data_IF_838596553541
#
_entry.id   IF_838596553541
#
_cell.length_a   1.000
_cell.length_b   1.000
_cell.length_c   1.000
_cell.angle_alpha   90.00
_cell.angle_beta   90.00
_cell.angle_gamma   90.00
#
_symmetry.space_group_name_H-M   'P 1'
#
loop_
_entity.id
_entity.type
_entity.pdbx_description
1 polymer ?
#
# COMPACT_ATOMS: atom_id res chain seq x y z
N UNK A 1 7.79 -50.67 -47.41
CA UNK A 1 6.62 -52.13 -46.13
C UNK A 1 6.73 -50.96 -44.75
N UNK A 2 6.28 -50.03 -44.40
CA UNK A 2 4.92 -50.21 -43.75
C UNK A 2 5.11 -50.34 -42.20
N UNK A 3 5.69 -49.87 -41.29
CA UNK A 3 5.74 -49.69 -40.01
C UNK A 3 4.25 -49.24 -39.22
N UNK A 4 3.29 -49.86 -39.34
CA UNK A 4 1.59 -49.45 -39.09
C UNK A 4 1.83 -49.89 -37.22
N UNK A 5 1.99 -48.52 -36.83
CA UNK A 5 1.89 -48.06 -35.39
C UNK A 5 0.18 -48.54 -34.96
N UNK A 6 -0.62 -49.54 -34.98
CA UNK A 6 -1.51 -49.62 -34.50
C UNK A 6 -2.13 -48.85 -33.24
N UNK A 7 -2.59 -47.64 -32.81
CA UNK A 7 -3.37 -47.17 -32.43
C UNK A 7 -4.26 -48.01 -31.62
N UNK A 8 -4.22 -48.86 -31.01
CA UNK A 8 -5.28 -49.65 -29.91
C UNK A 8 -6.65 -48.50 -29.67
N UNK A 9 -7.64 -48.54 -30.10
CA UNK A 9 -8.78 -48.05 -29.65
C UNK A 9 -8.68 -48.04 -28.51
N UNK A 10 -8.74 -46.95 -27.55
CA UNK A 10 -9.13 -46.89 -26.46
C UNK A 10 -10.74 -47.37 -26.06
N UNK A 11 -10.53 -48.81 -25.22
CA UNK A 11 -11.42 -49.03 -24.85
C UNK A 11 -12.55 -48.34 -24.21
N UNK A 12 -13.70 -48.26 -24.78
CA UNK A 12 -15.33 -46.97 -24.56
C UNK A 12 -15.15 -47.06 -23.20
N UNK A 13 -14.86 -47.68 -22.46
CA UNK A 13 -14.67 -48.19 -20.90
C UNK A 13 -13.97 -47.61 -20.23
N UNK A 14 -12.75 -47.31 -20.32
CA UNK A 14 -11.72 -46.62 -20.28
C UNK A 14 -11.74 -44.68 -20.62
N UNK A 15 -12.45 -44.59 -21.70
CA UNK A 15 -12.79 -43.40 -21.98
C UNK A 15 -13.71 -42.71 -20.94
N UNK A 16 -14.48 -43.70 -20.96
CA UNK A 16 -15.91 -43.29 -19.58
C UNK A 16 -15.49 -43.35 -18.13
N UNK A 17 -14.01 -43.96 -17.85
CA UNK A 17 -14.41 -43.59 -16.76
C UNK A 17 -13.04 -42.85 -16.02
N UNK A 18 -12.27 -42.02 -17.31
CA UNK A 18 -11.61 -40.99 -17.71
C UNK A 18 -11.92 -39.86 -18.00
N UNK A 19 -13.25 -39.55 -18.28
CA UNK A 19 -14.61 -39.29 -18.28
C UNK A 19 -15.13 -38.62 -16.90
N UNK A 20 -15.68 -39.52 -16.27
CA UNK A 20 -16.31 -39.66 -14.73
C UNK A 20 -15.29 -38.98 -13.75
N UNK A 21 -13.81 -39.51 -14.13
CA UNK A 21 -13.26 -39.30 -13.06
C UNK A 21 -12.56 -37.56 -13.35
N UNK A 22 -12.70 -37.42 -14.53
CA UNK A 22 -12.78 -35.45 -14.81
C UNK A 22 -13.86 -35.32 -14.64
N UNK A 23 -15.01 -35.49 -14.66
CA UNK A 23 -16.25 -34.68 -14.06
C UNK A 23 -16.68 -34.84 -12.39
N UNK A 24 -15.82 -35.90 -11.76
CA UNK A 24 -15.71 -36.01 -10.52
C UNK A 24 -14.58 -34.91 -9.93
N UNK A 25 -13.45 -34.72 -10.65
CA UNK A 25 -12.49 -33.75 -10.50
C UNK A 25 -12.70 -32.46 -10.46
N UNK A 26 -13.84 -31.77 -11.57
CA UNK A 26 -14.74 -30.50 -11.96
C UNK A 26 -15.24 -30.10 -10.34
N UNK A 27 -16.16 -31.53 -9.78
CA UNK A 27 -16.32 -31.09 -8.52
C UNK A 27 -16.22 -30.87 -7.54
N UNK A 28 -14.78 -30.50 -7.28
CA UNK A 28 -13.41 -30.04 -6.47
C UNK A 28 -12.97 -28.99 -6.35
N UNK A 29 -13.27 -28.51 -7.97
CA UNK A 29 -12.66 -27.03 -8.01
C UNK A 29 -13.70 -26.27 -6.78
N UNK A 30 -13.00 -25.85 -5.71
CA UNK A 30 -14.27 -25.01 -4.83
C UNK A 30 -13.87 -23.68 -5.24
N UNK A 31 -14.83 -22.79 -5.46
CA UNK A 31 -14.59 -21.49 -6.29
C UNK A 31 -15.28 -20.45 -4.88
N UNK A 32 -14.43 -19.22 -4.27
CA UNK A 32 -14.77 -18.82 -3.54
C UNK A 32 -14.96 -17.49 -4.52
N UNK A 33 -16.13 -16.92 -3.60
CA UNK A 33 -16.80 -15.76 -4.13
C UNK A 33 -15.87 -14.56 -3.43
N UNK A 34 -15.01 -13.97 -3.85
CA UNK A 34 -14.64 -12.75 -2.87
C UNK A 34 -14.71 -11.14 -3.38
N UNK A 35 -15.07 -10.10 -2.35
CA UNK A 35 -15.36 -9.04 -2.56
C UNK A 35 -13.98 -8.19 -1.92
N UNK A 36 -12.72 -7.68 -2.85
CA UNK A 36 -11.87 -7.12 -2.45
C UNK A 36 -12.36 -5.20 -2.06
N UNK A 37 -12.08 -4.54 -0.98
CA UNK A 37 -12.44 -3.32 -0.86
C UNK A 37 -11.21 -2.28 -1.23
N UNK A 38 -11.11 -1.67 -2.33
CA UNK A 38 -9.39 -0.90 -2.29
C UNK A 38 -9.99 0.42 -3.09
N UNK A 39 -10.00 1.14 -1.50
CA UNK A 39 -9.91 2.48 -2.18
C UNK A 39 -8.57 3.09 -2.24
N UNK A 40 -9.28 3.68 -3.45
CA UNK A 40 -7.81 5.10 -3.75
C UNK A 40 -7.20 6.18 -2.28
N UNK A 41 -7.95 6.10 -1.53
CA UNK A 41 -8.27 6.81 -0.28
C UNK A 41 -7.05 7.89 -0.05
N UNK A 42 -5.68 6.64 -0.09
CA UNK A 42 -4.64 7.63 0.76
C UNK A 42 -3.43 8.19 -0.52
N UNK A 43 -3.90 8.19 -1.62
CA UNK A 43 -3.20 8.51 -2.87
C UNK A 43 -2.02 7.83 -3.11
N UNK A 44 -1.76 6.79 -2.24
CA UNK A 44 -0.96 5.51 -2.43
C UNK A 44 -0.85 4.74 -3.27
N UNK A 45 0.00 4.80 -4.28
CA UNK A 45 0.42 3.66 -5.19
C UNK A 45 0.70 2.38 -4.17
N UNK A 46 1.13 2.68 -3.48
CA UNK A 46 1.79 1.10 -2.09
C UNK A 46 0.64 0.22 -1.76
N UNK A 47 -0.32 0.96 -1.61
CA UNK A 47 -1.33 0.63 -0.32
C UNK A 47 -2.32 -0.16 -1.44
N UNK A 48 -2.59 0.57 -3.19
CA UNK A 48 -3.49 -0.28 -3.92
C UNK A 48 -2.97 -0.94 -4.48
N UNK A 49 -1.73 -1.14 -4.85
CA UNK A 49 -0.41 -2.14 -5.18
C UNK A 49 -1.25 -3.96 -4.36
N UNK A 50 -1.23 -2.99 -2.86
CA UNK A 50 -1.19 -4.12 -1.94
C UNK A 50 -2.21 -4.95 -2.17
N UNK A 51 -3.13 -4.32 -1.93
CA UNK A 51 -4.83 -5.01 -2.22
C UNK A 51 -4.90 -5.52 -3.83
N UNK A 52 -4.39 -4.68 -4.69
CA UNK A 52 -4.17 -5.22 -5.88
C UNK A 52 -3.64 -6.81 -6.23
N UNK A 53 -2.70 -6.97 -5.52
CA UNK A 53 -1.79 -7.99 -5.71
C UNK A 53 -2.43 -9.49 -5.14
N UNK A 54 -3.40 -8.83 -3.78
CA UNK A 54 -4.04 -9.54 -3.02
C UNK A 54 -5.25 -9.92 -4.28
N UNK A 55 -5.65 -9.00 -4.56
CA UNK A 55 -6.67 -9.23 -5.52
C UNK A 55 -6.65 -10.11 -6.76
N UNK A 56 -5.19 -10.36 -7.51
CA UNK A 56 -4.46 -10.92 -8.64
C UNK A 56 -4.47 -12.24 -8.21
N UNK A 57 -3.29 -12.05 -7.08
CA UNK A 57 -3.30 -13.63 -6.46
C UNK A 57 -4.42 -14.36 -6.18
N UNK A 58 -5.80 -13.80 -5.62
CA UNK A 58 -6.44 -14.75 -5.71
C UNK A 58 -7.27 -15.25 -6.66
N UNK A 59 -7.72 -14.62 -8.21
CA UNK A 59 -7.92 -14.45 -9.24
C UNK A 59 -7.40 -15.72 -9.73
N UNK A 60 -5.58 -15.42 -9.68
CA UNK A 60 -4.26 -16.61 -10.42
C UNK A 60 -4.45 -17.93 -9.74
N UNK A 61 -5.54 -17.70 -8.30
CA UNK A 61 -5.53 -19.25 -7.29
C UNK A 61 -6.88 -20.21 -8.25
N UNK A 62 -7.97 -19.14 -8.91
CA UNK A 62 -8.70 -19.88 -9.37
C UNK A 62 -10.32 -19.18 -8.95
N UNK A 63 -10.26 -17.85 -8.14
CA UNK A 63 -11.31 -17.58 -7.04
C UNK A 63 -12.29 -16.69 -8.10
N UNK A 64 -13.39 -16.47 -7.93
CA UNK A 64 -14.18 -15.06 -8.39
C UNK A 64 -13.96 -14.15 -7.13
N UNK A 65 -13.41 -13.12 -8.42
CA UNK A 65 -12.65 -11.88 -7.24
C UNK A 65 -13.71 -10.94 -8.23
N UNK A 66 -14.07 -10.05 -6.77
CA UNK A 66 -14.45 -8.42 -7.66
C UNK A 66 -13.71 -7.70 -6.53
N UNK A 67 -13.30 -6.19 -7.13
CA UNK A 67 -12.59 -5.34 -6.29
C UNK A 67 -13.36 -4.24 -6.51
N UNK A 68 -14.20 -3.34 -5.37
CA UNK A 68 -14.89 -2.48 -4.99
C UNK A 68 -13.38 -1.21 -5.32
N UNK A 69 -13.70 -0.38 -6.01
CA UNK A 69 -13.15 0.93 -6.12
C UNK A 69 -13.40 2.33 -6.05
N UNK A 70 -13.21 2.77 -4.51
CA UNK A 70 -13.66 4.15 -4.24
C UNK A 70 -12.87 5.12 -4.77
N UNK A 71 -13.13 5.40 -6.61
CA UNK A 71 -11.86 6.37 -6.73
C UNK A 71 -11.94 7.79 -6.18
N UNK A 72 -10.78 8.92 -5.43
CA UNK A 72 -10.78 9.59 -4.53
C UNK A 72 -10.15 10.55 -6.08
N UNK A 73 -8.68 10.00 -5.76
CA UNK A 73 -8.17 10.98 -7.31
C UNK A 73 -8.12 10.00 -8.34
N UNK A 74 -8.31 10.37 -9.48
CA UNK A 74 -8.38 9.50 -10.57
C UNK A 74 -7.05 9.34 -11.38
N UNK A 75 -5.96 9.87 -11.07
CA UNK A 75 -4.68 9.90 -11.58
C UNK A 75 -3.91 8.70 -10.63
N UNK A 76 -4.18 7.57 -9.36
CA UNK A 76 -3.64 6.81 -8.99
C UNK A 76 -4.54 5.78 -9.76
N UNK A 77 -3.36 4.65 -10.11
CA UNK A 77 -3.15 3.67 -10.77
C UNK A 77 -3.94 2.70 -10.18
N UNK A 78 -4.91 1.99 -10.50
CA UNK A 78 -5.48 0.86 -9.73
C UNK A 78 -4.67 -0.40 -9.74
N UNK A 79 -4.63 -1.14 -8.25
CA UNK A 79 -3.34 -1.97 -8.21
C UNK A 79 -3.58 -3.35 -8.89
N UNK A 80 -5.14 -3.74 -8.66
CA UNK A 80 -5.40 -4.96 -9.81
C UNK A 80 -5.30 -5.14 -11.43
N UNK A 81 -5.13 -5.79 -11.88
CA UNK A 81 -4.91 -6.04 -12.91
C UNK A 81 -6.09 -7.23 -14.06
N UNK A 82 -6.23 -8.16 -12.46
CA UNK A 82 -6.98 -9.44 -13.54
C UNK A 82 -8.52 -9.55 -12.54
N UNK A 83 -8.47 -8.58 -11.19
CA UNK A 83 -9.96 -8.92 -10.62
C UNK A 83 -11.26 -8.28 -11.83
N UNK A 84 -12.27 -8.18 -11.56
CA UNK A 84 -13.60 -7.66 -11.72
C UNK A 84 -13.67 -6.34 -11.08
N UNK A 85 -13.94 -5.57 -11.66
CA UNK A 85 -13.90 -3.98 -10.90
C UNK A 85 -15.17 -3.24 -11.42
N UNK A 86 -15.38 -2.66 -9.50
CA UNK A 86 -16.37 -2.00 -9.88
C UNK A 86 -15.54 -0.48 -9.00
N UNK A 87 -16.55 0.63 -9.78
CA UNK A 87 -15.52 2.22 -10.06
C UNK A 87 -17.07 2.86 -9.36
N UNK A 88 -17.08 3.39 -8.27
CA UNK A 88 -17.32 4.41 -7.31
C UNK A 88 -17.00 5.72 -8.20
N UNK A 89 -17.18 6.57 -8.90
CA UNK A 89 -16.84 7.85 -9.35
C UNK A 89 -16.89 8.90 -8.51
N UNK A 90 -15.95 10.10 -8.27
CA UNK A 90 -15.79 10.76 -7.12
C UNK A 90 -17.01 11.67 -7.61
N UNK A 91 -17.83 11.79 -6.62
CA UNK A 91 -18.75 12.87 -6.78
C UNK A 91 -18.43 14.37 -6.17
N UNK A 92 -18.43 15.65 -6.78
CA UNK A 92 -18.43 17.14 -6.82
C UNK A 92 -17.41 17.36 -5.40
N UNK A 93 -18.20 16.80 -4.14
CA UNK A 93 -17.43 16.95 -2.43
C UNK A 93 -16.30 16.46 -2.43
N UNK A 94 -16.60 14.83 -2.78
CA UNK A 94 -14.75 13.79 -2.98
C UNK A 94 -13.99 14.86 -3.89
N UNK A 95 -14.04 15.48 -4.91
CA UNK A 95 -13.52 16.21 -6.08
C UNK A 95 -13.04 17.51 -4.98
N UNK A 96 -13.48 18.18 -4.43
CA UNK A 96 -13.29 19.01 -4.06
C UNK A 96 -12.25 18.99 -2.73
N UNK A 97 -12.07 18.10 -1.82
CA UNK A 97 -11.72 17.92 -1.22
C UNK A 97 -10.39 17.27 -1.25
N UNK A 98 -10.32 16.46 -2.49
CA UNK A 98 -9.34 15.80 -3.44
C UNK A 98 -8.69 17.08 -3.83
N UNK A 99 -8.90 18.10 -4.06
CA UNK A 99 -8.55 18.98 -4.57
C UNK A 99 -8.01 19.89 -3.56
N UNK A 100 -8.22 20.11 -2.56
CA UNK A 100 -7.80 20.75 -1.05
C UNK A 100 -6.43 19.84 -0.84
N UNK A 101 -7.00 18.78 -0.62
CA UNK A 101 -5.79 17.74 -0.40
C UNK A 101 -4.04 17.74 -1.04
N UNK A 102 -4.34 17.88 -2.60
CA UNK A 102 -3.50 17.51 -3.46
C UNK A 102 -2.69 19.40 -3.72
N UNK A 103 -3.54 20.59 -2.89
CA UNK A 103 -3.00 21.53 -3.63
C UNK A 103 -2.49 22.53 -1.89
N UNK A 104 -2.07 21.47 -0.98
CA UNK A 104 -1.98 21.69 0.32
C UNK A 104 -0.70 22.12 -0.09
N UNK A 105 0.75 22.53 -0.13
CA UNK A 105 1.89 22.58 -0.43
C UNK A 105 2.16 22.85 1.59
N UNK A 106 2.36 21.46 2.05
CA UNK A 106 3.00 21.40 3.32
C UNK A 106 4.34 21.18 3.08
N UNK A 107 5.37 21.79 3.78
CA UNK A 107 6.94 21.12 3.87
C UNK A 107 6.73 20.45 4.89
N UNK A 108 7.18 19.63 4.55
CA UNK A 108 7.54 18.06 4.65
C UNK A 108 8.59 17.49 5.87
N UNK A 109 9.66 18.90 5.16
CA UNK A 109 11.10 19.13 6.06
C UNK A 109 10.97 19.30 6.98
N UNK A 110 10.40 20.69 7.05
CA UNK A 110 10.19 21.24 8.75
C UNK A 110 8.80 21.01 9.79
N UNK A 111 8.64 20.01 9.09
CA UNK A 111 7.14 19.27 9.54
C UNK A 111 7.63 18.51 11.29
N UNK A 112 7.48 19.24 12.36
CA UNK A 112 7.62 18.64 13.16
C UNK A 112 6.27 17.33 13.66
N UNK A 113 7.12 16.20 13.85
CA UNK A 113 6.20 14.79 14.05
C UNK A 113 5.33 15.02 15.60
N UNK A 114 6.05 15.86 16.61
CA UNK A 114 5.20 16.43 17.83
C UNK A 114 4.22 17.12 18.00
N UNK A 115 3.67 18.12 17.18
CA UNK A 115 3.04 18.78 17.30
C UNK A 115 1.84 18.39 16.94
N UNK A 116 0.93 17.95 17.81
CA UNK A 116 -0.03 17.42 18.53
C UNK A 116 -1.17 18.60 17.87
N UNK A 117 -1.02 19.90 17.31
CA UNK A 117 -2.53 20.70 16.92
C UNK A 117 -2.33 20.16 15.37
N UNK A 118 -1.24 20.61 14.35
CA UNK A 118 -1.02 19.91 13.24
C UNK A 118 -1.45 18.50 13.18
N UNK A 119 -1.42 17.51 14.08
CA UNK A 119 -1.48 16.19 14.02
C UNK A 119 -3.00 16.21 13.71
N UNK A 120 -3.77 16.51 14.85
CA UNK A 120 -5.36 16.47 15.50
C UNK A 120 -6.02 17.31 14.07
N UNK A 121 -5.29 18.17 13.51
CA UNK A 121 -6.26 19.10 12.28
C UNK A 121 -5.86 17.88 10.93
N UNK A 122 -4.80 17.44 11.41
CA UNK A 122 -4.65 16.33 9.83
C UNK A 122 -5.63 15.42 10.19
N UNK A 123 -5.68 14.41 11.53
CA UNK A 123 -6.77 13.55 11.44
C UNK A 123 -8.34 13.71 11.35
N UNK A 124 -8.47 15.26 11.64
CA UNK A 124 -9.77 15.37 11.76
C UNK A 124 -10.19 15.69 9.81
N UNK A 125 -9.39 16.22 9.34
CA UNK A 125 -9.24 16.14 7.87
C UNK A 125 -9.26 15.15 6.77
N UNK A 126 -8.14 13.83 7.31
CA UNK A 126 -8.60 13.21 6.99
C UNK A 126 -9.87 11.91 7.16
N UNK A 127 -9.88 12.10 8.21
CA UNK A 127 -11.45 12.01 8.57
C UNK A 127 -12.27 12.25 7.66
N UNK A 128 -12.64 13.16 7.40
CA UNK A 128 -13.65 13.83 6.63
C UNK A 128 -13.25 13.53 5.44
N UNK A 129 -12.17 13.42 4.54
CA UNK A 129 -12.15 13.08 3.56
C UNK A 129 -12.83 11.17 3.23
N UNK A 130 -11.85 10.47 4.25
CA UNK A 130 -12.76 9.06 3.88
C UNK A 130 -14.23 9.23 4.11
N UNK A 131 -15.17 9.67 5.06
CA UNK A 131 -16.48 10.03 5.21
C UNK A 131 -17.18 10.26 4.32
N UNK A 132 -16.68 11.64 3.46
CA UNK A 132 -17.31 12.02 2.31
C UNK A 132 -17.03 10.84 1.13
N UNK A 133 -16.18 10.17 0.68
CA UNK A 133 -16.14 9.35 -0.27
C UNK A 133 -17.19 8.43 0.39
N UNK A 134 -16.72 7.89 1.67
CA UNK A 134 -17.68 6.47 2.16
C UNK A 134 -19.39 6.87 1.82
N UNK A 135 -19.34 8.19 2.23
CA UNK A 135 -21.28 8.86 1.42
C UNK A 135 -21.17 8.52 0.59
N UNK A 136 -20.32 8.72 -1.02
CA UNK A 136 -20.46 8.98 -1.94
C UNK A 136 -20.64 7.19 -2.28
N UNK A 137 -20.21 6.30 -1.17
CA UNK A 137 -20.24 4.73 -1.58
C UNK A 137 -21.66 4.59 -1.76
N UNK A 138 -22.02 4.76 -0.20
CA UNK A 138 -23.18 5.03 -0.14
C UNK A 138 -24.79 5.41 -0.76
N UNK A 139 -24.55 6.26 -1.25
CA UNK A 139 -25.50 6.61 -1.98
C UNK A 139 -25.10 6.10 -3.52
N UNK A 140 -24.82 5.21 -4.22
CA UNK A 140 -24.45 4.79 -5.59
C UNK A 140 -25.62 4.12 -5.32
N UNK A 141 -26.40 4.19 -6.67
CA UNK A 141 -27.60 3.55 -6.79
C UNK A 141 -27.33 2.38 -6.94
N UNK A 142 -28.19 1.40 -5.80
CA UNK A 142 -28.85 -0.03 -5.73
C UNK A 142 -27.23 -0.53 -5.44
N UNK A 143 -26.22 -0.15 -5.04
CA UNK A 143 -24.68 -0.59 -5.18
C UNK A 143 -24.74 -0.88 -4.21
N UNK A 144 -25.36 -1.24 -2.84
CA UNK A 144 -25.61 -2.42 -1.57
C UNK A 144 -26.05 -3.12 -2.06
N UNK A 145 -27.41 -3.17 -2.67
CA UNK A 145 -28.41 -4.00 -2.55
C UNK A 145 -28.05 -5.45 -3.65
N UNK A 146 -26.95 -4.56 -5.17
CA UNK A 146 -26.22 -5.56 -5.61
C UNK A 146 -25.30 -6.40 -5.08
N UNK A 147 -24.54 -5.59 -3.72
CA UNK A 147 -23.18 -6.39 -3.53
C UNK A 147 -23.82 -7.33 -2.32
N UNK A 148 -24.77 -7.05 -1.74
CA UNK A 148 -25.84 -8.05 -0.79
C UNK A 148 -26.00 -9.21 -1.29
N UNK A 149 -26.90 -9.12 -2.54
CA UNK A 149 -27.03 -10.27 -3.73
C UNK A 149 -26.33 -11.39 -3.89
N UNK A 150 -24.92 -10.61 -4.35
CA UNK A 150 -23.65 -11.27 -4.63
C UNK A 150 -23.62 -12.43 -3.57
N UNK A 151 -23.96 -12.51 -2.23
CA UNK A 151 -23.28 -13.31 -0.88
C UNK A 151 -22.16 -14.21 -0.84
N UNK A 152 -21.23 -12.91 -1.26
CA UNK A 152 -20.09 -13.31 -0.94
C UNK A 152 -19.40 -14.10 0.06
N UNK A 153 -18.39 -15.04 -0.21
CA UNK A 153 -17.73 -15.79 1.08
C UNK A 153 -16.57 -14.94 1.99
N UNK A 154 -16.43 -14.66 1.30
CA UNK A 154 -15.09 -13.85 1.89
C UNK A 154 -15.25 -12.05 1.39
N UNK A 155 -15.00 -10.71 2.51
CA UNK A 155 -14.81 -9.60 2.14
C UNK A 155 -13.31 -9.45 2.95
N UNK A 156 -12.62 -8.75 2.19
CA UNK A 156 -11.30 -8.61 2.34
C UNK A 156 -10.99 -6.59 1.93
N UNK A 157 -10.59 -5.94 3.49
CA UNK A 157 -10.79 -4.69 3.45
C UNK A 157 -9.50 -3.54 3.98
N UNK A 158 -9.24 -2.95 3.21
CA UNK A 158 -8.05 -2.10 4.04
C UNK A 158 -8.47 -1.47 5.37
N UNK A 159 -7.75 -1.35 6.43
CA UNK A 159 -8.52 -0.39 7.79
C UNK A 159 -7.99 0.54 8.19
N UNK A 160 -7.01 1.02 6.55
CA UNK A 160 -6.70 2.55 6.99
C UNK A 160 -7.95 3.43 5.98
N UNK A 161 -8.98 2.85 5.91
CA UNK A 161 -10.03 3.31 5.30
C UNK A 161 -10.66 2.94 5.90
N UNK A 162 -11.90 3.38 7.30
CA UNK A 162 -12.80 2.51 7.92
C UNK A 162 -14.18 2.24 7.74
N UNK A 163 -14.41 2.88 5.70
CA UNK A 163 -15.56 2.42 4.99
C UNK A 163 -15.51 0.86 5.01
N UNK A 164 -14.76 0.50 4.48
CA UNK A 164 -14.54 -0.83 3.91
C UNK A 164 -14.84 -1.96 4.99
N UNK A 165 -14.21 -1.76 6.42
CA UNK A 165 -15.10 -2.46 7.41
C UNK A 165 -16.38 -2.09 7.80
N UNK A 166 -16.55 -0.66 7.58
CA UNK A 166 -18.62 -0.48 8.02
C UNK A 166 -19.45 -0.85 6.41
N UNK A 167 -18.96 -1.31 5.56
CA UNK A 167 -19.48 -1.98 4.95
C UNK A 167 -20.06 -3.16 4.92
N UNK A 168 -18.79 -4.14 5.25
CA UNK A 168 -18.96 -5.24 5.41
C UNK A 168 -20.45 -5.75 6.47
N UNK A 169 -21.07 -4.88 7.49
CA UNK A 169 -21.67 -4.99 8.23
C UNK A 169 -23.07 -4.66 7.29
N UNK A 170 -23.12 -4.28 6.47
CA UNK A 170 -24.30 -4.41 5.13
C UNK A 170 -24.36 -5.11 4.26
N UNK A 171 -23.05 -5.98 3.88
CA UNK A 171 -22.96 -6.73 2.70
C UNK A 171 -23.32 -7.96 3.70
N UNK A 172 -22.61 -8.04 4.66
CA UNK A 172 -23.13 -9.51 5.66
C UNK A 172 -22.07 -10.39 4.62
N UNK A 173 -20.80 -10.66 4.04
CA UNK A 173 -19.65 -11.87 3.86
C UNK A 173 -19.84 -13.08 5.15
N UNK A 174 -19.42 -13.92 4.26
CA UNK A 174 -19.51 -15.13 5.62
C UNK A 174 -18.38 -14.83 6.35
N UNK A 175 -17.46 -14.48 5.98
CA UNK A 175 -15.84 -13.97 6.50
C UNK A 175 -15.58 -12.64 5.99
N UNK A 176 -15.11 -11.55 7.19
CA UNK A 176 -14.48 -10.57 6.96
C UNK A 176 -12.53 -10.57 7.26
N UNK A 177 -11.26 -10.44 6.25
CA UNK A 177 -10.12 -10.04 6.20
C UNK A 177 -10.08 -8.93 6.60
N UNK A 178 -9.36 -8.56 7.35
CA UNK A 178 -9.19 -6.65 7.21
C UNK A 178 -7.41 -7.23 6.72
N UNK A 179 -6.91 -5.68 6.29
CA UNK A 179 -5.28 -5.73 5.80
C UNK A 179 -5.30 -4.21 6.38
N UNK A 180 -3.37 -4.12 6.72
CA UNK A 180 -2.82 -3.38 6.45
C UNK A 180 -1.59 -3.17 5.83
N UNK A 181 -2.23 -2.21 4.93
CA UNK A 181 -0.98 -2.00 3.47
C UNK A 181 0.12 -1.15 4.07
N UNK A 182 0.52 -0.98 5.30
CA UNK A 182 1.65 0.04 5.78
C UNK A 182 1.62 -0.41 7.38
N UNK A 183 2.61 -0.13 8.33
CA UNK A 183 2.52 -0.55 9.85
C UNK A 183 1.14 -0.18 10.14
N UNK A 184 0.48 -0.84 11.04
CA UNK A 184 -0.68 -0.34 11.92
C UNK A 184 -0.48 1.07 12.90
N UNK A 185 -1.29 1.60 12.84
CA UNK A 185 -1.14 2.95 13.59
C UNK A 185 -2.34 3.32 14.58
N UNK A 186 -2.27 4.71 14.82
CA UNK A 186 -3.86 4.45 16.11
C UNK A 186 -4.16 3.09 16.83
N UNK A 187 -5.67 3.50 16.62
CA UNK A 187 -6.17 2.25 17.25
C UNK A 187 -6.27 0.68 16.56
N UNK A 188 -5.79 0.71 15.54
CA UNK A 188 -5.58 -0.67 14.13
C UNK A 188 -5.02 -1.62 15.24
N UNK A 189 -3.66 -1.36 16.11
CA UNK A 189 -2.95 -2.90 17.10
C UNK A 189 -3.97 -3.30 17.79
N UNK A 190 -4.98 -2.51 18.47
CA UNK A 190 -5.85 -2.95 19.63
C UNK A 190 -7.24 -3.38 18.64
N UNK A 191 -7.68 -2.95 17.93
CA UNK A 191 -8.79 -3.51 16.57
C UNK A 191 -8.15 -5.25 16.35
N UNK A 192 -7.01 -5.26 16.04
CA UNK A 192 -6.52 -6.31 15.40
C UNK A 192 -6.39 -7.18 17.32
N UNK A 193 -6.00 -6.91 18.00
CA UNK A 193 -6.07 -7.63 19.50
C UNK A 193 -4.95 -7.57 19.92
N UNK A 194 -4.01 -7.00 19.69
CA UNK A 194 -2.32 -6.87 19.67
C UNK A 194 -2.32 -5.37 20.29
N UNK A 195 -1.77 -6.03 22.08
CA UNK A 195 -1.33 -4.72 22.87
C UNK A 195 0.21 -4.05 22.09
N UNK A 196 0.35 -3.04 21.72
CA UNK A 196 1.59 -2.42 21.91
C UNK A 196 2.36 -2.25 22.85
N UNK A 197 3.44 -3.16 23.02
CA UNK A 197 4.94 -3.16 23.37
C UNK A 197 5.23 -1.69 23.70
N UNK A 198 4.77 -0.50 23.96
CA UNK A 198 5.62 0.84 24.01
C UNK A 198 7.12 0.53 24.84
N UNK A 199 7.55 -0.25 25.28
CA UNK A 199 8.33 -0.64 26.25
C UNK A 199 9.56 -0.63 25.71
N UNK A 200 9.42 -1.22 24.44
CA UNK A 200 10.36 -1.76 23.63
C UNK A 200 10.15 -1.91 22.13
N UNK A 201 8.84 -1.47 21.53
CA UNK A 201 9.04 -1.38 20.26
C UNK A 201 8.49 0.38 19.81
N UNK A 202 8.88 0.74 18.87
CA UNK A 202 8.75 2.15 18.69
C UNK A 202 7.85 2.01 18.39
N UNK A 203 6.82 3.12 18.46
CA UNK A 203 5.96 3.83 17.79
C UNK A 203 5.93 4.29 16.36
N UNK A 204 5.24 4.39 15.71
CA UNK A 204 5.03 4.20 14.23
C UNK A 204 5.76 5.85 13.84
N UNK A 205 5.72 6.95 14.41
CA UNK A 205 6.33 8.05 14.33
C UNK A 205 8.28 8.18 15.06
N UNK A 206 8.43 7.11 15.43
CA UNK A 206 10.13 6.84 15.68
C UNK A 206 10.90 6.04 14.86
N UNK A 207 11.86 6.25 14.52
CA UNK A 207 12.93 5.38 13.96
C UNK A 207 13.15 4.57 15.35
N UNK A 208 13.20 4.60 16.24
CA UNK A 208 13.85 3.42 17.53
C UNK A 208 13.66 4.24 18.86
N UNK A 209 13.59 2.87 19.98
CA UNK A 209 13.23 3.00 21.33
C UNK A 209 14.76 2.42 22.38
N UNK A 210 15.56 3.35 22.48
CA UNK A 210 16.52 2.78 23.36
C UNK A 210 15.51 2.02 25.12
N UNK A 211 15.87 0.80 24.82
CA UNK A 211 14.96 0.34 25.99
C UNK A 211 15.68 0.22 27.32
N UNK A 212 16.93 0.91 27.71
CA UNK A 212 17.64 1.87 28.36
C UNK A 212 17.42 2.82 29.37
N UNK A 213 16.75 3.20 28.38
CA UNK A 213 16.57 4.78 28.92
C UNK A 213 15.34 5.13 29.24
N UNK A 214 14.81 5.48 29.99
CA UNK A 214 13.68 6.26 30.79
C UNK A 214 12.71 7.10 29.80
N UNK A 215 13.70 8.06 29.45
CA UNK A 215 13.34 9.30 28.40
C UNK A 215 13.32 8.90 27.11
N UNK A 216 13.41 8.19 26.51
CA UNK A 216 13.26 7.35 25.08
C UNK A 216 11.90 7.10 25.11
N UNK A 217 11.90 5.73 25.90
CA UNK A 217 10.75 5.46 26.34
C UNK A 217 9.49 6.15 26.56
N UNK A 218 9.54 7.47 27.49
CA UNK A 218 8.59 8.20 27.65
C UNK A 218 8.37 9.47 26.21
N UNK A 219 9.42 9.19 25.46
CA UNK A 219 8.96 9.94 24.13
C UNK A 219 8.25 8.97 23.38
N UNK A 220 8.59 7.34 23.53
CA UNK A 220 7.92 6.45 22.70
C UNK A 220 6.20 6.94 22.92
N UNK A 221 5.60 6.61 24.24
CA UNK A 221 4.46 6.91 25.03
C UNK A 221 3.90 8.34 24.91
N UNK A 222 4.49 9.50 24.89
CA UNK A 222 4.46 10.65 23.88
C UNK A 222 3.63 10.43 22.68
N UNK A 223 4.50 9.90 21.85
CA UNK A 223 4.63 9.24 20.14
C UNK A 223 2.85 8.84 19.76
N UNK A 224 2.83 8.33 20.62
CA UNK A 224 1.96 6.78 21.34
C UNK A 224 0.33 7.46 21.54
N UNK A 225 0.50 8.73 22.48
CA UNK A 225 -0.73 9.83 22.40
C UNK A 225 -1.04 10.44 21.13
N UNK A 226 0.18 11.01 20.50
CA UNK A 226 -0.57 11.69 19.63
C UNK A 226 -0.91 10.69 17.97
N UNK A 227 -0.10 10.07 17.90
CA UNK A 227 -0.45 9.08 17.15
C UNK A 227 -1.94 8.72 17.30
N UNK A 228 -2.33 7.98 18.18
CA UNK A 228 -3.91 8.02 19.15
C UNK A 228 -4.58 9.29 18.63
N UNK A 229 -4.32 10.35 18.85
CA UNK A 229 -4.71 11.54 18.81
C UNK A 229 -5.29 12.12 17.33
N UNK A 230 -4.57 11.40 16.59
CA UNK A 230 -4.45 12.08 15.17
C UNK A 230 -5.14 10.90 14.42
N UNK A 231 -5.18 9.56 14.48
CA UNK A 231 -6.27 8.51 13.94
C UNK A 231 -7.36 8.41 14.66
N UNK A 232 -7.94 8.97 15.30
CA UNK A 232 -8.85 8.66 15.94
C UNK A 232 -10.18 8.98 15.18
N UNK A 233 -10.08 10.65 14.82
CA UNK A 233 -11.11 11.01 13.92
C UNK A 233 -11.71 10.09 12.81
N UNK A 234 -10.87 9.28 12.25
CA UNK A 234 -11.32 8.50 11.40
C UNK A 234 -12.68 7.38 11.28
N UNK A 235 -12.33 7.28 12.62
CA UNK A 235 -13.32 5.93 12.96
C UNK A 235 -14.73 6.94 13.45
N UNK A 236 -14.29 7.86 14.13
CA UNK A 236 -15.49 8.88 14.71
C UNK A 236 -16.46 9.22 13.69
N UNK A 237 -16.15 9.73 12.35
CA UNK A 237 -16.44 10.37 11.26
C UNK A 237 -17.39 9.08 10.84
N UNK A 238 -17.07 8.05 10.51
CA UNK A 238 -17.34 6.68 9.85
C UNK A 238 -18.73 6.08 10.47
N UNK A 239 -18.51 6.12 11.89
CA UNK A 239 -19.31 5.39 13.05
C UNK A 239 -20.81 6.50 13.10
N UNK A 240 -20.37 8.07 12.79
CA UNK A 240 -21.78 8.45 12.52
C UNK A 240 -22.41 8.24 11.62
N UNK A 241 -21.66 8.66 10.22
CA UNK A 241 -22.36 8.55 9.14
C UNK A 241 -22.89 6.95 9.11
N UNK A 242 -22.55 5.91 9.50
CA UNK A 242 -23.27 4.44 9.71
C UNK A 242 -24.58 4.29 10.78
N UNK A 243 -23.79 5.16 12.05
CA UNK A 243 -25.25 5.05 12.83
C UNK A 243 -26.58 5.87 11.72
N UNK A 244 -26.14 7.08 11.44
CA UNK A 244 -27.82 7.97 11.25
C UNK A 244 -28.12 7.13 10.05
N UNK A 245 -27.36 6.25 9.30
CA UNK A 245 -28.40 5.42 8.12
C UNK A 245 -28.65 3.59 8.86
N UNK A 246 -28.10 3.86 9.56
CA UNK A 246 -28.60 2.03 9.77
C UNK A 246 -28.71 1.53 11.39
N UNK A 247 -29.81 1.15 11.45
CA UNK A 247 -30.14 1.11 13.21
C UNK A 247 -29.04 -0.24 13.56
N UNK A 248 -28.79 -0.03 14.46
CA UNK A 248 -27.80 -1.40 15.17
C UNK A 248 -26.30 -1.93 14.72
N UNK A 249 -26.22 -0.67 14.37
CA UNK A 249 -24.67 -0.76 13.80
C UNK A 249 -23.30 -0.55 14.79
N UNK A 250 -22.40 -1.84 15.24
CA UNK A 250 -21.76 -1.98 16.23
C UNK A 250 -20.63 -0.87 16.36
N UNK A 251 -20.49 -0.35 15.38
CA UNK A 251 -19.30 0.43 15.25
C UNK A 251 -17.96 -0.28 14.49
N UNK A 252 -17.21 0.56 13.91
CA UNK A 252 -16.11 0.20 12.88
C UNK A 252 -14.98 -0.93 13.87
N UNK A 253 -14.35 -0.81 15.50
CA UNK A 253 -13.82 -1.02 15.80
C UNK A 253 -14.61 -2.30 16.37
N UNK A 254 -15.53 -2.97 16.53
CA UNK A 254 -16.02 -3.99 17.01
C UNK A 254 -15.82 -4.97 15.84
N UNK A 255 -16.62 -4.35 14.75
CA UNK A 255 -16.26 -5.04 13.52
C UNK A 255 -15.04 -5.75 13.02
N UNK A 256 -13.88 -4.50 13.44
CA UNK A 256 -12.65 -4.88 12.92
C UNK A 256 -12.05 -6.38 13.52
N UNK A 257 -12.42 -5.99 15.13
CA UNK A 257 -12.35 -7.04 16.25
C UNK A 257 -12.51 -8.44 15.62
N UNK A 258 -13.81 -8.66 15.34
CA UNK A 258 -14.61 -9.82 14.72
C UNK A 258 -13.42 -10.28 13.43
N UNK A 259 -12.92 -9.99 12.78
CA UNK A 259 -12.17 -10.51 11.68
C UNK A 259 -12.09 -11.37 11.93
N UNK A 260 -11.74 -12.35 10.86
CA UNK A 260 -11.27 -13.64 10.65
C UNK A 260 -9.80 -14.07 10.81
N UNK A 261 -8.64 -13.00 9.86
CA UNK A 261 -8.01 -13.10 9.60
C UNK A 261 -7.45 -11.38 9.19
N UNK A 262 -5.76 -11.05 9.70
CA UNK A 262 -5.71 -9.72 9.63
C UNK A 262 -4.22 -10.00 8.68
N UNK A 263 -3.97 -9.23 7.72
CA UNK A 263 -2.94 -9.01 6.28
C UNK A 263 -1.78 -8.16 6.64
N UNK A 264 -0.52 -8.11 6.95
CA UNK A 264 0.29 -6.58 7.40
C UNK A 264 0.88 -6.95 6.50
N UNK A 265 1.23 -5.67 5.37
CA UNK A 265 2.59 -5.51 4.43
C UNK A 265 3.94 -5.55 5.57
N UNK A 266 4.33 -6.32 5.99
CA UNK A 266 5.76 -6.15 7.04
C UNK A 266 6.46 -7.42 6.74
N UNK A 267 8.02 -7.57 6.85
CA UNK A 267 8.60 -8.77 7.09
C UNK A 267 8.59 -8.83 8.65
N UNK A 268 8.50 -10.10 9.15
CA UNK A 268 8.35 -10.06 10.47
C UNK A 268 9.99 -10.79 10.83
N UNK A 269 10.79 -10.99 9.74
CA UNK A 269 12.41 -11.06 9.83
C UNK A 269 13.08 -9.39 10.39
N UNK A 270 12.77 -8.48 9.96
CA UNK A 270 13.66 -7.13 9.63
C UNK A 270 12.74 -5.95 10.55
N UNK A 271 11.20 -6.98 10.72
CA UNK A 271 10.71 -5.61 11.94
C UNK A 271 11.34 -5.66 13.45
N UNK A 272 10.55 -4.93 14.07
CA UNK A 272 10.95 -4.75 15.39
C UNK A 272 9.79 -5.95 16.15
N UNK A 273 10.69 -6.71 16.80
CA UNK A 273 10.36 -7.87 17.56
C UNK A 273 9.02 -7.63 18.40
N UNK A 274 7.96 -7.77 18.13
CA UNK A 274 6.51 -7.94 19.17
C UNK A 274 5.89 -9.36 19.06
N UNK A 275 5.09 -9.56 20.03
CA UNK A 275 4.02 -10.77 20.51
C UNK A 275 2.56 -10.06 19.04
N UNK A 276 2.57 -11.52 18.37
CA UNK A 276 1.59 -11.14 17.85
C UNK A 276 0.61 -12.15 17.71
N UNK A 277 -0.51 -12.29 17.70
CA UNK A 277 -1.61 -13.17 17.27
C UNK A 277 -1.76 -14.10 16.24
N UNK A 278 -2.02 -15.32 15.92
CA UNK A 278 -1.82 -16.22 14.99
C UNK A 278 -2.79 -15.98 14.20
N UNK A 279 -3.82 -15.15 14.13
CA UNK A 279 -4.45 -14.83 12.82
C UNK A 279 -3.85 -13.25 12.23
N UNK A 280 -3.30 -13.14 12.35
CA UNK A 280 -2.22 -12.14 11.88
C UNK A 280 -1.04 -12.94 11.05
N UNK A 281 -1.31 -12.67 9.75
CA UNK A 281 0.01 -13.00 8.93
C UNK A 281 0.37 -11.32 8.05
N UNK A 282 1.97 -12.27 8.09
CA UNK A 282 2.65 -10.77 7.20
C UNK A 282 3.04 -11.35 5.81
N UNK A 283 3.05 -10.74 5.05
CA UNK A 283 2.49 -10.47 3.63
C UNK A 283 3.10 -9.97 2.74
N UNK A 284 4.21 -9.30 3.46
CA UNK A 284 5.28 -8.09 2.94
C UNK A 284 5.90 -9.02 1.44
N UNK A 285 6.21 -7.55 0.68
CA UNK A 285 6.71 -8.37 -0.64
C UNK A 285 6.01 -8.59 -1.47
N UNK A 286 4.66 -8.69 -1.55
CA UNK A 286 3.66 -9.49 -2.38
C UNK A 286 3.47 -7.93 -3.86
N UNK A 287 4.00 -7.06 -3.18
CA UNK A 287 3.73 -5.53 -4.28
C UNK A 287 5.38 -6.11 -5.13
N UNK A 288 6.56 -6.54 -4.56
CA UNK A 288 7.35 -7.08 -5.34
C UNK A 288 7.93 -8.13 -6.12
N UNK A 289 6.96 -8.14 -7.86
CA UNK A 289 6.64 -9.05 -8.29
C UNK A 289 7.85 -9.30 -9.01
N UNK A 290 8.26 -10.48 -9.95
CA UNK A 290 9.18 -10.98 -10.92
C UNK A 290 9.58 -9.42 -11.44
N UNK A 291 10.86 -9.15 -11.76
CA UNK A 291 11.29 -7.73 -12.54
C UNK A 291 11.34 -8.33 -13.74
N UNK A 292 10.32 -7.73 -15.04
CA UNK A 292 10.63 -7.24 -16.00
C UNK A 292 12.10 -6.61 -16.73
N UNK A 293 12.14 -7.01 -17.60
CA UNK A 293 13.55 -6.70 -18.56
C UNK A 293 12.95 -5.55 -18.92
N UNK A 294 14.63 -4.63 -18.48
CA UNK A 294 14.80 -2.83 -18.79
C UNK A 294 14.71 -2.92 -20.09
N UNK A 295 14.02 -1.43 -20.54
CA UNK A 295 14.30 -0.95 -22.16
C UNK A 295 15.35 -0.54 -22.14
N UNK A 296 15.78 -0.89 -23.49
CA UNK A 296 17.33 -0.02 -24.09
C UNK A 296 17.74 0.77 -23.56
N UNK A 297 16.82 2.30 -23.39
CA UNK A 297 17.04 3.07 -22.56
C UNK A 297 17.63 3.69 -21.30
N UNK A 298 16.84 2.65 -20.22
CA UNK A 298 17.53 2.08 -19.09
C UNK A 298 18.67 1.15 -19.00
N UNK A 299 18.72 0.44 -19.94
CA UNK A 299 19.92 -0.62 -20.04
C UNK A 299 21.27 0.15 -20.43
N UNK A 300 21.12 0.98 -21.29
CA UNK A 300 22.18 2.00 -21.66
C UNK A 300 22.45 2.73 -20.40
N UNK A 301 21.41 3.48 -19.89
CA UNK A 301 21.58 4.42 -18.44
C UNK A 301 22.80 3.27 -17.47
N UNK A 302 21.93 2.44 -17.28
CA UNK A 302 22.99 1.29 -15.93
C UNK A 302 24.26 1.14 -16.82
N UNK A 303 24.70 1.26 -17.92
CA UNK A 303 25.95 0.90 -18.61
C UNK A 303 26.65 2.34 -18.59
N UNK A 304 26.31 4.17 -18.56
CA UNK A 304 27.31 4.50 -18.31
C UNK A 304 28.32 4.77 -17.59
N UNK A 305 28.18 4.58 -16.37
CA UNK A 305 29.08 4.31 -15.39
C UNK A 305 28.69 3.30 -14.30
N UNK A 306 29.95 2.91 -13.55
CA UNK A 306 30.28 1.89 -12.75
C UNK A 306 29.18 1.39 -11.46
N UNK A 307 29.07 2.71 -11.12
CA UNK A 307 27.58 2.93 -10.15
C UNK A 307 26.39 3.24 -10.88
N UNK A 308 24.99 3.23 -10.09
CA UNK A 308 23.98 3.41 -10.23
C UNK A 308 23.46 3.61 -8.53
N UNK A 309 22.83 4.95 -8.48
CA UNK A 309 22.05 4.86 -7.61
C UNK A 309 20.20 5.48 -7.69
N UNK A 310 19.59 4.82 -7.56
CA UNK A 310 17.79 5.30 -7.80
C UNK A 310 17.56 5.93 -6.55
N UNK A 311 16.76 7.15 -6.95
CA UNK A 311 16.22 8.31 -5.89
C UNK A 311 14.79 8.27 -6.06
N UNK A 312 14.09 7.96 -5.18
CA UNK A 312 12.49 7.90 -5.33
C UNK A 312 11.79 8.58 -3.49
N UNK A 313 10.99 9.32 -3.96
CA UNK A 313 10.32 9.87 -2.50
C UNK A 313 8.97 8.99 -2.49
N UNK A 314 8.69 8.43 -3.48
CA UNK A 314 7.42 7.84 -3.30
C UNK A 314 6.17 8.51 -4.48
N UNK A 315 4.84 8.50 -4.36
CA UNK A 315 3.86 8.76 -5.03
C UNK A 315 3.20 9.77 -4.14
N UNK A 316 2.99 9.96 -3.32
CA UNK A 316 1.99 11.21 -2.04
C UNK A 316 2.68 12.46 -2.52
N UNK A 317 4.51 12.49 -2.09
CA UNK A 317 4.63 13.74 -2.62
C UNK A 317 5.58 13.43 -3.34
N UNK A 318 5.01 13.79 -4.41
CA UNK A 318 5.85 14.05 -5.75
C UNK A 318 7.31 15.28 -5.92
N UNK A 319 7.98 14.78 -6.36
CA UNK A 319 9.72 15.16 -6.02
C UNK A 319 9.70 16.72 -6.69
N UNK A 320 8.91 16.83 -7.85
CA UNK A 320 9.14 18.38 -8.08
C UNK A 320 8.24 19.52 -7.22
N UNK A 321 7.38 19.27 -5.74
CA UNK A 321 7.05 19.83 -5.43
C UNK A 321 7.80 20.10 -3.86
N UNK A 322 9.32 19.37 -3.59
CA UNK A 322 9.98 19.69 -3.03
C UNK A 322 10.65 20.89 -3.04
N UNK A 323 10.98 21.82 -1.22
CA UNK A 323 11.37 22.91 -1.35
C UNK A 323 12.88 23.32 -2.43
N UNK A 324 12.56 24.00 -3.07
CA UNK A 324 14.10 24.27 -3.82
C UNK A 324 15.17 24.46 -3.33
N UNK A 325 15.37 24.39 -1.56
CA UNK A 325 16.83 24.69 -0.87
C UNK A 325 16.79 22.79 -1.05
N UNK A 326 16.12 22.53 -0.91
CA UNK A 326 15.86 20.85 -0.99
C UNK A 326 16.76 19.98 -2.14
N UNK A 327 15.83 20.15 -3.10
CA UNK A 327 16.01 20.26 -4.64
C UNK A 327 17.30 20.51 -4.91
N UNK A 328 17.66 21.71 -4.43
CA UNK A 328 19.29 22.31 -4.84
C UNK A 328 20.24 21.46 -4.29
N UNK A 329 19.90 20.72 -2.85
CA UNK A 329 20.71 20.32 -2.00
C UNK A 329 21.13 18.42 -2.26
N UNK A 330 20.27 18.14 -3.03
CA UNK A 330 20.43 16.39 -3.70
C UNK A 330 21.48 16.53 -4.84
N UNK A 331 21.11 18.20 -6.12
CA UNK A 331 21.97 17.95 -6.91
C UNK A 331 23.79 18.43 -6.48
N UNK A 332 23.11 19.03 -5.67
CA UNK A 332 24.86 19.90 -5.11
C UNK A 332 25.90 18.32 -4.42
N UNK A 333 25.30 17.07 -3.70
CA UNK A 333 25.42 16.10 -2.86
C UNK A 333 25.86 15.31 -4.88
N UNK A 334 25.17 14.97 -5.81
CA UNK A 334 24.79 14.32 -6.53
C UNK A 334 26.01 14.68 -7.58
N UNK A 335 26.54 15.92 -7.88
CA UNK A 335 27.26 16.94 -8.71
C UNK A 335 28.94 16.40 -8.09
N UNK A 336 28.64 16.38 -6.67
CA UNK A 336 30.02 15.57 -6.04
C UNK A 336 30.96 14.21 -6.18
N UNK A 337 29.76 13.19 -6.79
CA UNK A 337 29.76 11.91 -7.57
C UNK A 337 29.75 11.48 -8.93
N UNK A 338 30.38 12.21 -9.55
CA UNK A 338 30.58 12.43 -10.99
C UNK A 338 30.26 11.02 -11.88
N UNK A 339 31.17 10.19 -11.02
CA UNK A 339 31.72 8.63 -11.33
C UNK A 339 30.05 8.00 -11.11
N UNK A 340 29.11 8.33 -10.43
CA UNK A 340 28.00 7.27 -10.31
C UNK A 340 27.11 7.94 -11.13
N UNK A 341 26.09 7.27 -11.92
CA UNK A 341 24.90 7.36 -12.21
C UNK A 341 23.63 7.92 -11.40
N UNK A 342 23.17 8.81 -10.96
CA UNK A 342 21.90 8.89 -10.61
C UNK A 342 20.51 9.22 -11.66
N UNK A 343 19.61 8.00 -10.94
CA UNK A 343 18.42 8.15 -11.75
C UNK A 343 17.07 8.86 -10.19
N UNK A 344 16.48 9.86 -10.83
CA UNK A 344 15.86 10.41 -10.12
C UNK A 344 14.31 10.45 -10.38
N UNK A 345 13.60 10.06 -9.53
CA UNK A 345 11.99 9.71 -9.81
C UNK A 345 11.70 11.60 -9.82
N UNK A 346 11.14 12.10 -10.75
CA UNK A 346 10.94 13.60 -10.66
C UNK A 346 9.53 13.94 -11.96
N UNK A 347 8.32 14.35 -11.56
CA UNK A 347 7.49 14.03 -12.32
C UNK A 347 7.15 15.22 -13.40
N UNK A 348 7.79 15.90 -13.56
CA UNK A 348 7.71 17.40 -13.78
C UNK A 348 9.01 17.73 -14.76
N UNK A 349 9.72 16.60 -15.33
CA UNK A 349 11.20 17.01 -16.20
C UNK A 349 11.50 17.63 -17.16
N UNK A 350 10.11 18.69 -17.62
CA UNK A 350 10.38 19.90 -18.28
C UNK A 350 10.07 21.01 -17.85
N UNK A 351 10.26 20.94 -16.46
CA UNK A 351 10.36 22.58 -15.86
C UNK A 351 12.06 22.98 -15.39
N UNK A 352 11.68 25.03 -15.20
CA UNK A 352 12.81 25.55 -15.41
C UNK A 352 13.93 24.77 -14.14
N UNK A 353 13.33 24.40 -13.16
CA UNK A 353 14.35 23.50 -12.34
C UNK A 353 14.73 22.28 -13.26
N UNK A 354 14.60 21.70 -13.94
CA UNK A 354 15.16 20.20 -14.16
C UNK A 354 15.37 20.24 -15.41
N UNK A 355 15.55 21.37 -16.32
CA UNK A 355 15.94 21.94 -17.56
C UNK A 355 17.06 22.34 -17.34
N UNK A 356 17.14 23.43 -16.00
CA UNK A 356 18.17 24.18 -15.25
C UNK A 356 19.70 22.76 -15.07
N UNK A 357 19.30 21.95 -14.15
CA UNK A 357 20.10 21.26 -13.84
C UNK A 357 20.41 20.21 -14.30
N UNK A 358 20.19 19.62 -15.35
CA UNK A 358 20.45 18.77 -16.65
C UNK A 358 21.19 19.22 -17.60
N UNK A 359 21.41 20.31 -17.72
CA UNK A 359 22.42 20.62 -18.12
C UNK A 359 23.85 21.18 -17.87
N UNK A 360 23.62 20.82 -16.81
CA UNK A 360 24.94 21.19 -15.63
C UNK A 360 25.48 20.00 -14.82
N UNK A 361 25.00 19.16 -14.91
CA UNK A 361 24.76 17.93 -14.12
C UNK A 361 24.60 16.96 -14.66
N UNK A 362 25.99 16.02 -15.60
CA UNK A 362 25.70 15.29 -16.45
C UNK A 362 25.31 13.75 -15.93
N UNK A 363 25.48 13.61 -14.49
CA UNK A 363 25.79 12.31 -13.87
C UNK A 363 24.19 11.93 -12.99
N UNK A 364 23.35 13.31 -13.34
CA UNK A 364 22.00 13.17 -13.07
C UNK A 364 20.79 12.94 -14.59
N UNK A 365 19.98 11.78 -13.99
CA UNK A 365 18.52 11.70 -14.92
C UNK A 365 17.58 11.92 -14.48
N UNK A 366 16.93 12.79 -14.76
CA UNK A 366 15.56 12.93 -14.35
C UNK A 366 14.31 11.68 -14.98
N UNK A 367 13.27 11.28 -14.41
CA UNK A 367 12.53 10.63 -15.23
C UNK A 367 11.03 10.50 -14.15
N UNK A 368 10.03 10.55 -14.97
CA UNK A 368 8.41 10.94 -14.48
C UNK A 368 8.33 10.08 -13.89
N UNK A 369 8.50 8.36 -14.48
CA UNK A 369 8.26 7.94 -13.55
C UNK A 369 9.27 6.41 -13.67
N UNK A 370 9.26 5.38 -12.73
CA UNK A 370 10.66 4.63 -12.44
C UNK A 370 10.01 3.41 -12.51
N UNK A 371 10.55 2.29 -13.14
CA UNK A 371 10.33 0.84 -12.97
C UNK A 371 10.70 0.50 -11.72
N UNK A 372 10.54 0.96 -10.95
CA UNK A 372 11.32 1.20 -9.52
C UNK A 372 11.86 -0.78 -9.04
N UNK A 373 10.15 -1.73 -9.10
CA UNK A 373 11.04 -2.63 -8.36
C UNK A 373 12.09 -3.58 -9.77
N UNK A 374 11.40 -3.04 -11.26
CA UNK A 374 12.84 -3.89 -12.24
C UNK A 374 14.36 -2.79 -11.90
N UNK A 375 14.15 -2.23 -11.65
CA UNK A 375 15.98 -1.17 -11.37
C UNK A 375 16.15 -1.77 -9.90
N UNK A 376 15.61 -1.91 -8.95
CA UNK A 376 16.04 -2.45 -7.70
C UNK A 376 16.68 -3.92 -7.87
N UNK A 377 15.94 -4.38 -8.80
CA UNK A 377 16.33 -6.42 -9.30
C UNK A 377 17.75 -6.28 -10.14
N UNK A 378 18.02 -5.38 -10.43
CA UNK A 378 19.28 -4.99 -11.82
C UNK A 378 20.72 -5.11 -11.02
N UNK A 379 21.54 -5.40 -11.03
CA UNK A 379 22.98 -5.83 -10.11
C UNK A 379 23.46 -4.54 -10.22
N UNK A 380 23.29 -3.53 -11.59
CA UNK A 380 24.25 -2.44 -11.53
C UNK A 380 23.39 -1.20 -10.89
N UNK A 381 22.25 -1.31 -10.57
CA UNK A 381 22.26 -0.63 -9.50
C UNK A 381 22.42 -0.91 -8.25
N UNK A 382 23.56 0.10 -7.35
CA UNK A 382 24.39 0.05 -6.27
C UNK A 382 23.67 0.37 -5.25
N UNK A 383 22.71 1.50 -4.58
CA UNK A 383 21.60 1.66 -3.52
C UNK A 383 20.57 2.56 -4.27
N UNK A 384 19.44 2.52 -2.78
CA UNK A 384 18.74 3.06 -3.16
C UNK A 384 18.29 4.60 -2.28
N UNK A 385 18.09 5.43 -2.63
CA UNK A 385 17.33 6.87 -1.35
C UNK A 385 15.97 7.18 -2.00
N UNK A 386 15.37 6.68 -0.51
CA UNK A 386 13.79 6.63 -0.45
C UNK A 386 13.41 7.27 0.75
N UNK A 387 12.11 7.96 0.14
CA UNK A 387 11.64 8.63 1.58
C UNK A 387 11.00 7.16 2.54
N UNK A 388 11.33 5.80 2.35
CA UNK A 388 10.82 4.73 3.41
C UNK A 388 8.91 4.48 3.43
N UNK A 389 8.89 4.68 2.51
CA UNK A 389 7.36 4.03 2.44
C UNK A 389 6.58 2.36 2.28
N UNK A 390 6.02 2.31 2.85
CA UNK A 390 6.51 0.29 2.74
C UNK A 390 6.64 -0.29 1.71
N UNK A 391 6.09 0.22 0.47
CA UNK A 391 5.87 -0.85 -0.95
C UNK A 391 7.47 -0.31 -1.25
N UNK A 392 8.17 0.40 -1.20
CA UNK A 392 10.08 0.78 -1.28
C UNK A 392 10.53 0.03 -0.31
N UNK A 393 10.39 0.23 0.20
CA UNK A 393 11.06 -0.76 1.86
C UNK A 393 10.54 -2.06 1.38
N UNK A 394 9.82 -2.67 1.00
CA UNK A 394 9.22 -4.06 0.90
C UNK A 394 10.52 -4.42 -0.19
N UNK A 395 10.66 -4.12 -1.36
CA UNK A 395 11.41 -4.24 -3.10
C UNK A 395 12.57 -4.02 -2.54
N UNK A 396 13.35 -2.98 -1.78
CA UNK A 396 14.39 -2.66 -1.50
C UNK A 396 15.46 -3.59 -0.71
N UNK A 397 14.16 -4.20 0.40
CA UNK A 397 14.34 -5.60 1.55
C UNK A 397 15.02 -7.07 0.74
N UNK A 398 13.57 -6.96 -0.36
CA UNK A 398 13.62 -8.65 -1.18
C UNK A 398 15.05 -8.35 -2.15
N UNK A 399 15.10 -7.24 -2.57
CA UNK A 399 16.10 -7.47 -3.56
C UNK A 399 17.23 -7.21 -2.83
N UNK A 400 17.67 -7.27 -1.36
CA UNK A 400 19.45 -6.85 -0.89
C UNK A 400 19.97 -6.02 -1.50
N UNK A 401 19.04 -4.92 -1.62
CA UNK A 401 19.92 -3.27 -2.20
C UNK A 401 20.06 -2.63 -0.86
N UNK A 402 21.43 -1.96 -0.73
CA UNK A 402 21.25 -1.31 0.47
C UNK A 402 20.38 0.08 0.38
N UNK A 403 20.19 0.85 1.28
CA UNK A 403 19.36 1.90 1.20
C UNK A 403 19.59 3.25 1.73
N UNK A 404 19.20 4.53 1.74
CA UNK A 404 19.15 5.83 2.18
C UNK A 404 17.87 5.64 2.39
N UNK A 405 17.42 5.87 3.72
CA UNK A 405 15.88 6.41 4.12
C UNK A 405 15.97 7.58 4.30
N UNK A 406 15.40 8.30 3.84
CA UNK A 406 14.65 9.61 4.40
C UNK A 406 13.02 9.42 4.50
N UNK A 407 12.90 10.02 5.49
CA UNK A 407 11.32 9.54 5.97
C UNK A 407 10.73 11.32 5.96
N UNK A 408 9.66 11.27 5.58
CA UNK A 408 8.93 12.63 5.71
C UNK A 408 7.83 12.52 6.68
N UNK A 409 6.81 11.20 6.46
CA UNK A 409 5.50 11.23 7.48
C UNK A 409 4.89 9.88 7.45
N UNK A 410 3.86 9.80 8.27
CA UNK A 410 3.17 8.42 7.91
C UNK A 410 3.94 7.38 8.50
N UNK A 411 4.41 5.96 8.12
CA UNK A 411 4.55 5.02 8.94
C UNK A 411 6.52 5.07 8.21
N UNK A 412 6.89 5.80 7.43
CA UNK A 412 8.38 6.05 7.09
C UNK A 412 9.22 6.20 8.14
N UNK A 413 9.24 6.93 9.19
CA UNK A 413 10.28 6.87 10.03
C UNK A 413 10.64 5.64 10.56
N UNK A 414 9.27 4.82 10.90
CA UNK A 414 9.64 3.47 11.42
C UNK A 414 10.20 2.40 10.66
N UNK A 415 10.19 2.81 9.57
CA UNK A 415 10.33 1.95 8.32
C UNK A 415 11.81 2.41 7.83
N UNK A 416 12.50 3.41 8.45
CA UNK A 416 13.58 3.76 8.04
C UNK A 416 14.25 2.56 9.49
N UNK A 417 13.89 2.92 10.43
CA UNK A 417 14.62 2.64 11.41
C UNK A 417 14.65 1.09 11.66
N UNK A 418 13.46 0.24 11.13
CA UNK A 418 13.66 -1.26 10.78
C UNK A 418 14.77 -1.62 9.71
N UNK A 419 15.08 -0.72 8.82
CA UNK A 419 16.21 -1.01 7.99
C UNK A 419 17.66 -0.76 8.20
N UNK A 420 17.81 0.34 9.30
CA UNK A 420 18.92 0.24 9.99
C UNK A 420 19.93 -0.71 10.38
N UNK A 421 19.38 -1.84 10.79
CA UNK A 421 20.08 -3.08 11.39
C UNK A 421 20.68 -4.07 10.17
#
# INVERSE_FOLDING_TARGET
DILEVRVNSVDGTMRFWLLFVFLLSVHFAQTYKVLVYSPTASASQSINNFLGNIADTLVEAGHDVTTLIPLFDPNVRVGTSKSAKIYIQPNEAVKKITDDFNSNEVDLFDHDVFDVIGKVAFGQFFGEFCAVQCKAVLEETKLIERLTAEKYDVMIVETLDPCGPALSHVIQPKALITTAGEMPFGSMTEEFGVDRAFSYNPNIMLTYVDVHSFRSRLTNLYAALVDYLEWRETRSQINALFHDRFEEFPGVTEIISRAAYTFINSEPLVDFAAPMLNRIHYIGGIGAKEPNKLDENLDRLLNLRNKTVLISFGSIIPTHMLPPEVKQTIVEVVSRFPEVTFIWKYETVEDDFAQSVLSSTPNLHMMKWTPQNDLLADERVTAFITHGGMGSTQETLLRGKPGLFIPFMGDQPRNAGMMEK
#
